data_IF_348907799638
#
_entry.id   IF_348907799638
#
_cell.length_a   1.000
_cell.length_b   1.000
_cell.length_c   1.000
_cell.angle_alpha   90.00
_cell.angle_beta   90.00
_cell.angle_gamma   90.00
#
_symmetry.space_group_name_H-M   'P 1'
#
loop_
_entity.id
_entity.type
_entity.pdbx_description
1 polymer ?
#
# COMPACT_ATOMS: atom_id res chain seq x y z
N UNK A 1 -72.63 19.18 37.61
CA UNK A 1 -71.59 19.61 36.50
C UNK A 1 -70.40 19.28 36.97
N UNK A 2 -69.50 18.54 36.28
CA UNK A 2 -68.45 17.84 36.51
C UNK A 2 -67.30 18.68 35.99
N UNK A 3 -66.23 19.61 36.68
CA UNK A 3 -64.92 20.41 36.83
C UNK A 3 -64.02 18.99 36.09
N UNK A 4 -63.38 19.37 34.78
CA UNK A 4 -62.39 19.18 34.10
C UNK A 4 -61.32 18.95 35.08
N UNK A 5 -60.44 18.12 35.52
CA UNK A 5 -58.53 17.53 35.78
C UNK A 5 -57.82 17.89 34.71
N UNK A 6 -57.06 19.06 35.09
CA UNK A 6 -55.60 19.07 34.00
C UNK A 6 -55.06 17.65 34.22
N UNK A 7 -54.39 17.03 33.03
CA UNK A 7 -52.95 16.18 32.80
C UNK A 7 -52.08 16.77 32.34
N UNK A 8 -51.23 17.05 32.67
CA UNK A 8 -50.16 17.25 31.81
C UNK A 8 -49.55 15.98 31.19
N UNK A 9 -49.19 15.89 29.58
CA UNK A 9 -48.66 15.13 29.17
C UNK A 9 -46.96 15.68 28.93
N UNK A 10 -46.00 14.75 28.87
CA UNK A 10 -44.77 15.12 29.37
C UNK A 10 -44.61 14.89 28.14
N UNK A 11 -44.08 16.12 27.08
CA UNK A 11 -43.33 16.27 26.08
C UNK A 11 -41.67 16.07 26.24
N UNK A 12 -41.34 14.72 25.76
CA UNK A 12 -39.85 14.24 25.19
C UNK A 12 -39.51 15.15 24.52
N UNK A 13 -38.86 16.37 24.61
CA UNK A 13 -38.02 17.12 23.96
C UNK A 13 -36.34 16.31 23.35
N UNK A 14 -36.70 15.14 22.18
CA UNK A 14 -35.24 14.37 22.29
C UNK A 14 -34.73 16.27 20.96
N UNK A 15 -33.44 16.05 21.74
CA UNK A 15 -32.33 16.77 21.43
C UNK A 15 -31.71 16.11 20.02
N UNK A 16 -31.80 15.70 19.15
CA UNK A 16 -30.83 15.52 17.65
C UNK A 16 -29.38 16.54 18.01
N UNK A 17 -28.85 16.01 18.53
CA UNK A 17 -27.35 16.61 18.64
C UNK A 17 -26.25 15.82 17.26
N UNK A 18 -26.37 16.85 16.41
CA UNK A 18 -25.76 16.22 14.86
C UNK A 18 -24.34 15.71 15.18
N UNK A 19 -23.93 14.41 14.61
CA UNK A 19 -22.94 14.16 14.27
C UNK A 19 -22.05 14.72 13.14
N UNK A 20 -20.98 15.52 13.17
CA UNK A 20 -19.97 15.91 12.72
C UNK A 20 -19.17 14.51 12.19
N UNK A 21 -19.78 14.03 10.61
CA UNK A 21 -18.71 13.53 9.99
C UNK A 21 -17.84 13.66 9.97
N UNK A 22 -16.53 13.18 10.41
CA UNK A 22 -15.18 13.74 10.24
C UNK A 22 -14.46 12.28 10.17
N UNK A 23 -14.63 11.77 8.88
CA UNK A 23 -14.54 10.56 8.01
C UNK A 23 -13.28 11.17 6.83
N UNK A 24 -12.12 11.32 7.33
CA UNK A 24 -11.16 11.85 6.71
C UNK A 24 -11.01 10.91 5.55
N UNK A 25 -11.20 10.91 4.49
CA UNK A 25 -10.74 10.18 3.00
C UNK A 25 -9.24 9.60 3.15
N UNK A 26 -8.77 8.78 3.45
CA UNK A 26 -7.57 8.42 2.69
C UNK A 26 -7.91 8.17 1.26
N UNK A 27 -7.09 9.25 0.76
CA UNK A 27 -7.10 9.54 -0.67
C UNK A 27 -6.08 8.31 -1.42
N UNK A 28 -6.96 7.15 -1.67
CA UNK A 28 -6.10 6.60 -2.57
C UNK A 28 -6.69 7.24 -3.73
N UNK A 29 -5.17 7.48 -3.99
CA UNK A 29 -5.47 8.10 -5.76
C UNK A 29 -5.48 6.88 -6.63
N UNK A 30 -6.20 7.00 -7.33
CA UNK A 30 -6.92 5.52 -7.90
C UNK A 30 -5.64 5.66 -9.19
N UNK A 31 -5.30 4.21 -8.88
CA UNK A 31 -4.46 3.81 -8.88
C UNK A 31 -4.95 2.97 -10.23
N UNK A 32 -5.20 3.10 -11.47
CA UNK A 32 -5.97 1.95 -12.14
C UNK A 32 -4.51 1.24 -12.30
N UNK A 33 -4.58 -0.09 -11.90
CA UNK A 33 -4.08 -1.11 -11.28
C UNK A 33 -3.83 -1.63 -13.26
N UNK A 34 -3.48 -0.58 -14.11
CA UNK A 34 -3.21 -1.36 -15.48
C UNK A 34 -1.21 -2.26 -14.87
N UNK A 35 -1.68 -3.35 -14.71
CA UNK A 35 -0.43 -4.33 -14.79
C UNK A 35 -1.15 -6.42 -14.24
N UNK A 36 -1.88 -6.56 -15.38
CA UNK A 36 -1.70 -7.76 -15.52
C UNK A 36 -2.24 -8.16 -17.15
N UNK A 37 -1.04 -8.56 -17.69
CA UNK A 37 -0.90 -8.83 -19.37
C UNK A 37 -2.11 -10.65 -19.34
N UNK A 38 -3.24 -10.28 -19.62
CA UNK A 38 -3.52 -10.61 -20.79
C UNK A 38 -3.61 -10.59 -21.79
N UNK A 39 -2.41 -11.69 -22.71
CA UNK A 39 -2.35 -11.64 -23.84
C UNK A 39 -2.37 -13.26 -24.23
N UNK A 40 -3.66 -13.41 -25.04
CA UNK A 40 -3.86 -14.48 -25.58
C UNK A 40 -2.79 -14.40 -26.57
N UNK A 41 -1.96 -15.27 -26.62
CA UNK A 41 -1.53 -16.10 -27.92
C UNK A 41 -1.62 -17.38 -28.41
N UNK A 42 -2.27 -17.65 -29.62
CA UNK A 42 -2.46 -19.11 -30.44
C UNK A 42 -1.37 -18.97 -31.23
N UNK A 43 -0.74 -20.23 -31.37
CA UNK A 43 0.49 -19.83 -31.68
C UNK A 43 1.28 -21.99 -32.00
N UNK A 44 0.86 -22.54 -32.97
CA UNK A 44 1.58 -23.88 -33.04
C UNK A 44 2.75 -23.71 -33.26
N UNK A 45 3.58 -24.90 -33.53
CA UNK A 45 4.99 -25.77 -33.47
C UNK A 45 5.16 -25.34 -34.48
N UNK A 46 6.99 -25.57 -34.62
CA UNK A 46 7.74 -26.31 -35.52
C UNK A 46 9.18 -26.67 -35.07
N UNK A 47 9.58 -27.49 -35.29
CA UNK A 47 11.29 -27.66 -34.55
C UNK A 47 12.28 -27.31 -35.44
N UNK A 48 13.44 -26.94 -35.23
CA UNK A 48 14.88 -27.78 -36.07
C UNK A 48 16.02 -27.08 -35.19
N UNK A 49 16.77 -28.09 -34.99
CA UNK A 49 18.52 -28.10 -34.96
C UNK A 49 18.86 -27.18 -34.66
N UNK A 50 20.16 -27.34 -33.83
CA UNK A 50 21.95 -27.53 -33.85
C UNK A 50 22.66 -26.30 -33.70
N UNK A 51 23.49 -26.12 -32.87
CA UNK A 51 25.01 -25.99 -33.07
C UNK A 51 25.47 -24.64 -32.89
N UNK A 52 26.37 -24.09 -31.61
CA UNK A 52 27.52 -24.78 -30.67
C UNK A 52 28.92 -23.53 -30.56
N UNK A 53 29.67 -23.61 -29.87
CA UNK A 53 30.58 -22.63 -29.67
C UNK A 53 30.56 -21.45 -28.86
N UNK A 54 31.35 -21.26 -27.80
CA UNK A 54 33.09 -21.88 -26.93
C UNK A 54 33.41 -19.72 -27.40
N UNK A 55 33.23 -19.64 -26.22
CA UNK A 55 34.89 -19.13 -25.39
C UNK A 55 35.79 -18.07 -26.05
N UNK A 56 36.11 -16.77 -25.16
CA UNK A 56 37.24 -16.70 -24.73
C UNK A 56 37.20 -15.32 -24.48
N UNK A 57 38.43 -15.20 -23.11
CA UNK A 57 38.74 -14.41 -22.15
C UNK A 57 40.27 -13.55 -22.68
N UNK A 58 40.33 -12.39 -22.51
CA UNK A 58 42.08 -11.52 -22.24
C UNK A 58 41.58 -10.78 -21.39
N UNK A 59 42.84 -10.42 -20.32
CA UNK A 59 42.55 -9.33 -19.28
C UNK A 59 44.09 -8.86 -20.17
N UNK A 60 44.82 -7.84 -18.84
CA UNK A 60 45.85 -6.90 -18.67
C UNK A 60 45.65 -5.40 -19.86
N UNK A 61 45.82 -4.48 -18.80
CA UNK A 61 46.53 -3.14 -18.29
C UNK A 61 47.82 -3.18 -18.71
N UNK A 62 48.18 -1.96 -18.03
CA UNK A 62 48.31 -0.37 -17.22
C UNK A 62 48.61 0.38 -17.37
N UNK A 63 48.06 1.88 -17.35
CA UNK A 63 49.16 2.75 -17.17
C UNK A 63 49.44 4.01 -18.29
N UNK A 64 48.99 5.49 -17.77
CA UNK A 64 49.64 6.27 -17.99
C UNK A 64 48.90 7.57 -17.83
N UNK A 65 49.74 8.81 -16.63
CA UNK A 65 49.28 10.27 -15.92
C UNK A 65 50.48 11.17 -16.52
N UNK A 66 50.27 11.93 -17.02
CA UNK A 66 50.27 13.45 -16.91
C UNK A 66 49.48 14.57 -17.68
N UNK A 67 49.45 15.49 -16.84
CA UNK A 67 49.32 17.08 -17.48
C UNK A 67 48.87 17.44 -19.29
N UNK A 68 48.54 18.43 -19.00
CA UNK A 68 48.43 19.59 -20.22
C UNK A 68 46.79 20.09 -20.03
N UNK A 69 47.03 21.36 -19.45
CA UNK A 69 46.58 22.57 -19.30
C UNK A 69 46.00 23.55 -20.53
N UNK A 70 44.61 23.62 -20.49
CA UNK A 70 44.42 24.95 -21.62
C UNK A 70 43.16 25.24 -21.02
N UNK A 71 42.91 26.77 -20.46
CA UNK A 71 41.79 27.51 -20.15
C UNK A 71 40.81 27.70 -21.61
N UNK A 72 39.28 27.62 -21.32
CA UNK A 72 38.65 28.59 -21.85
C UNK A 72 37.25 28.69 -21.40
N UNK A 73 37.45 29.90 -20.93
CA UNK A 73 35.90 30.85 -20.18
C UNK A 73 34.83 30.47 -21.90
N UNK A 74 33.69 30.14 -21.17
CA UNK A 74 32.54 30.96 -21.76
C UNK A 74 31.67 30.88 -20.81
N UNK A 75 30.99 31.97 -20.52
CA UNK A 75 30.32 33.28 -20.25
C UNK A 75 28.94 33.02 -21.04
N UNK A 76 27.95 32.59 -20.80
CA UNK A 76 26.65 32.83 -21.24
C UNK A 76 25.44 33.10 -20.46
N UNK A 77 25.31 34.66 -20.44
CA UNK A 77 24.63 35.52 -19.84
C UNK A 77 23.21 35.45 -20.52
N UNK A 78 21.91 34.60 -20.46
CA UNK A 78 20.97 35.07 -21.19
C UNK A 78 19.87 35.62 -20.36
N UNK A 79 19.91 37.34 -20.28
CA UNK A 79 18.64 37.98 -20.20
C UNK A 79 17.47 37.59 -19.03
N UNK A 80 17.29 38.08 -18.55
CA UNK A 80 16.30 38.98 -17.84
C UNK A 80 15.68 39.86 -18.63
N UNK A 81 13.96 39.92 -18.96
CA UNK A 81 13.40 41.15 -18.84
C UNK A 81 12.38 40.86 -19.74
N UNK A 82 11.38 40.43 -19.45
CA UNK A 82 9.59 41.28 -19.65
C UNK A 82 8.75 40.93 -18.86
N UNK A 83 7.57 41.92 -18.59
CA UNK A 83 6.72 41.93 -17.54
C UNK A 83 5.18 41.62 -18.28
N UNK A 84 4.63 40.27 -18.94
CA UNK A 84 2.93 40.11 -19.49
C UNK A 84 2.13 40.56 -18.47
N UNK A 85 1.64 41.51 -18.32
CA UNK A 85 0.49 42.41 -17.69
C UNK A 85 -1.07 41.61 -17.83
N UNK A 86 -1.16 40.04 -17.47
CA UNK A 86 -1.97 39.02 -17.16
C UNK A 86 -1.75 37.94 -15.86
N UNK A 87 -1.43 38.83 -14.77
CA UNK A 87 -1.04 38.03 -13.56
C UNK A 87 -2.14 37.38 -13.04
N UNK A 88 -2.54 36.44 -13.85
CA UNK A 88 -3.03 34.94 -13.04
C UNK A 88 -1.59 34.71 -12.27
N UNK A 89 -1.78 35.08 -11.07
CA UNK A 89 -0.66 34.38 -10.20
C UNK A 89 -1.01 33.11 -10.20
N UNK A 90 0.02 32.17 -10.65
CA UNK A 90 -0.45 30.28 -10.57
C UNK A 90 0.49 30.65 -9.28
N UNK A 91 -0.44 30.53 -8.30
CA UNK A 91 0.48 29.77 -7.12
C UNK A 91 0.79 28.67 -7.41
N UNK A 92 2.05 28.17 -7.76
CA UNK A 92 3.09 27.23 -7.67
C UNK A 92 2.49 26.65 -6.36
N UNK A 93 2.01 25.66 -5.71
CA UNK A 93 2.20 25.31 -4.63
C UNK A 93 3.82 25.36 -3.95
N UNK A 94 3.93 25.70 -2.74
CA UNK A 94 5.46 24.94 -2.80
C UNK A 94 5.82 24.17 -3.12
N UNK A 95 6.59 23.64 -3.48
CA UNK A 95 7.71 22.10 -3.77
C UNK A 95 7.49 21.75 -2.37
N UNK A 96 6.83 20.69 -1.78
CA UNK A 96 7.32 20.33 -0.66
C UNK A 96 8.88 19.81 -0.38
N UNK A 97 9.04 20.67 0.67
CA UNK A 97 10.84 19.62 0.73
C UNK A 97 11.50 18.34 1.06
N UNK A 98 12.39 18.29 0.16
CA UNK A 98 12.82 16.93 0.18
C UNK A 98 12.76 16.25 1.79
N UNK A 99 12.13 14.90 1.69
CA UNK A 99 12.66 14.18 3.16
C UNK A 99 13.94 14.32 3.56
N UNK A 100 14.21 14.48 4.59
CA UNK A 100 15.30 14.83 5.64
C UNK A 100 16.15 13.78 5.76
N UNK A 101 15.56 12.43 5.99
CA UNK A 101 16.00 11.27 5.78
C UNK A 101 15.66 9.65 4.88
N UNK A 102 15.83 9.07 5.00
CA UNK A 102 15.70 7.80 3.90
C UNK A 102 14.78 6.68 5.44
N UNK A 103 13.72 6.65 5.11
CA UNK A 103 12.86 5.46 5.59
C UNK A 103 13.57 3.68 5.30
N UNK A 104 14.20 4.14 4.61
CA UNK A 104 14.93 2.33 4.27
C UNK A 104 15.89 2.17 5.15
N UNK A 105 17.21 3.24 4.84
CA UNK A 105 18.21 2.91 5.42
C UNK A 105 18.44 3.90 6.92
N UNK A 106 17.57 4.33 7.21
CA UNK A 106 17.35 4.70 8.58
C UNK A 106 18.45 5.98 9.02
N UNK A 107 18.59 6.64 7.95
CA UNK A 107 20.72 7.76 7.29
C UNK A 107 20.15 8.84 8.80
N UNK A 108 19.73 8.50 9.35
CA UNK A 108 19.45 9.96 10.96
C UNK A 108 20.84 10.10 11.89
N UNK A 109 21.26 10.83 12.62
CA UNK A 109 21.85 10.95 13.22
C UNK A 109 21.65 10.14 14.62
N UNK A 110 22.73 9.84 15.60
CA UNK A 110 22.61 9.01 16.95
C UNK A 110 21.51 9.80 17.57
N UNK A 111 21.22 8.72 18.22
CA UNK A 111 19.44 9.37 19.01
C UNK A 111 18.29 9.70 18.48
N UNK A 112 18.17 9.44 16.71
CA UNK A 112 17.62 9.98 16.32
C UNK A 112 16.91 9.03 15.40
N UNK A 113 15.58 8.44 14.73
CA UNK A 113 15.25 7.52 13.70
C UNK A 113 14.19 8.41 12.96
N UNK A 114 14.38 7.85 11.46
CA UNK A 114 13.91 8.29 10.48
C UNK A 114 11.93 8.36 10.66
N UNK A 115 11.18 9.17 10.92
CA UNK A 115 9.77 8.97 10.73
C UNK A 115 9.12 9.88 10.38
N UNK A 116 7.49 9.78 10.44
CA UNK A 116 6.77 10.61 9.32
C UNK A 116 6.81 12.01 10.96
N UNK A 117 6.81 13.64 10.32
CA UNK A 117 6.91 14.59 11.16
C UNK A 117 5.72 14.79 11.86
N UNK A 118 4.69 14.91 11.18
CA UNK A 118 3.28 14.84 11.49
C UNK A 118 3.26 16.37 12.03
N UNK A 119 2.36 16.72 12.16
CA UNK A 119 0.70 16.27 12.12
C UNK A 119 0.02 16.20 10.82
N UNK A 120 -0.77 14.85 9.79
CA UNK A 120 -1.57 15.10 8.67
C UNK A 120 -1.59 16.72 7.89
N UNK A 121 -1.86 16.89 6.60
CA UNK A 121 -1.28 15.71 5.61
C UNK A 121 0.43 15.16 5.49
N UNK A 122 0.54 13.69 6.13
CA UNK A 122 2.16 13.35 5.45
C UNK A 122 2.25 13.27 4.12
N UNK A 123 3.09 14.08 3.87
CA UNK A 123 3.09 13.78 1.73
C UNK A 123 5.14 13.30 2.20
N UNK A 124 5.51 13.09 1.56
CA UNK A 124 7.02 12.50 1.23
C UNK A 124 7.97 13.52 1.74
N UNK A 125 7.58 14.90 1.69
CA UNK A 125 8.23 15.85 2.60
C UNK A 125 8.61 15.40 3.73
N UNK A 126 7.35 14.74 4.39
CA UNK A 126 6.81 14.32 5.71
C UNK A 126 7.69 13.97 6.77
N UNK A 127 8.96 13.00 5.96
CA UNK A 127 9.64 12.19 6.63
C UNK A 127 11.34 13.44 7.05
N UNK A 128 11.48 12.67 8.31
CA UNK A 128 12.30 13.34 8.53
C UNK A 128 12.87 12.81 10.39
N UNK A 129 13.94 13.13 10.84
CA UNK A 129 14.67 12.88 11.80
C UNK A 129 13.97 13.21 13.13
N UNK A 130 13.38 12.60 13.99
CA UNK A 130 12.93 12.47 15.50
C UNK A 130 13.52 11.91 16.28
N UNK A 131 13.75 12.43 17.59
CA UNK A 131 14.35 11.64 18.69
C UNK A 131 13.81 10.48 19.08
N UNK A 132 14.41 9.49 19.54
CA UNK A 132 14.21 8.51 19.97
C UNK A 132 13.54 8.69 21.22
N UNK A 133 12.82 8.26 21.60
CA UNK A 133 11.93 8.15 22.99
C UNK A 133 12.59 7.53 24.13
N UNK A 134 12.71 7.98 25.33
CA UNK A 134 13.78 7.10 26.36
C UNK A 134 12.75 5.55 26.35
N UNK A 135 13.80 4.65 26.37
CA UNK A 135 12.96 3.19 26.46
C UNK A 135 12.37 2.76 25.42
N UNK A 136 12.46 2.85 23.92
CA UNK A 136 11.62 2.93 23.07
C UNK A 136 10.91 1.25 22.98
N UNK A 137 9.55 1.59 22.68
CA UNK A 137 9.06 0.27 22.88
C UNK A 137 9.35 -1.19 21.43
N UNK A 138 9.54 -1.90 21.24
CA UNK A 138 10.09 -3.11 20.37
C UNK A 138 9.08 -3.85 19.66
N UNK A 139 9.59 -4.19 18.44
CA UNK A 139 8.69 -5.35 17.49
C UNK A 139 7.48 -5.81 18.01
N UNK A 140 6.25 -5.57 18.31
CA UNK A 140 4.70 -6.36 18.34
C UNK A 140 4.80 -5.57 19.93
N UNK A 141 5.24 -4.76 20.44
CA UNK A 141 4.54 -4.25 21.92
C UNK A 141 4.56 -2.80 21.43
N UNK A 142 3.16 -2.41 22.35
CA UNK A 142 2.17 -1.29 22.04
C UNK A 142 2.90 -0.24 21.94
N UNK A 143 2.00 1.08 20.98
CA UNK A 143 3.01 1.91 20.55
C UNK A 143 2.02 3.39 20.75
N UNK A 144 2.63 4.55 21.14
CA UNK A 144 1.77 5.48 20.62
C UNK A 144 2.15 6.26 19.57
N UNK A 145 1.57 7.28 18.96
CA UNK A 145 1.78 8.71 17.93
C UNK A 145 1.98 9.92 19.26
N UNK A 146 3.11 10.39 19.07
CA UNK A 146 3.34 11.49 19.96
C UNK A 146 2.52 13.05 19.40
N UNK A 147 1.89 12.84 18.69
CA UNK A 147 0.94 14.45 17.38
C UNK A 147 -0.27 13.88 17.47
N UNK A 148 -1.42 14.97 17.28
CA UNK A 148 -2.40 14.22 17.10
C UNK A 148 -2.48 13.92 15.76
N UNK A 149 -3.59 12.65 15.40
CA UNK A 149 -3.48 11.74 14.51
C UNK A 149 -2.68 10.30 14.33
N UNK A 150 -2.73 9.97 13.35
CA UNK A 150 -2.37 8.40 12.44
C UNK A 150 -0.84 8.24 12.41
N UNK A 151 -0.90 9.57 12.17
CA UNK A 151 0.39 9.26 11.78
C UNK A 151 1.09 10.68 12.28
N UNK A 152 2.59 10.02 12.67
CA UNK A 152 4.31 10.89 13.22
C UNK A 152 4.58 10.76 13.92
N UNK A 153 5.60 10.92 14.68
CA UNK A 153 6.87 10.58 15.67
C UNK A 153 5.96 9.84 16.75
N UNK A 154 6.48 8.48 16.31
CA UNK A 154 6.11 7.58 17.80
C UNK A 154 7.08 6.75 18.86
N UNK A 155 6.46 6.01 19.43
CA UNK A 155 7.27 5.56 20.93
C UNK A 155 8.24 3.90 19.67
N UNK A 156 7.80 3.75 19.07
CA UNK A 156 8.79 2.93 18.47
C UNK A 156 10.09 2.66 18.34
N UNK A 157 11.54 1.90 18.35
CA UNK A 157 12.09 1.93 18.34
C UNK A 157 12.85 2.32 16.84
N UNK A 158 14.49 2.17 16.51
CA UNK A 158 14.69 2.57 15.08
C UNK A 158 14.29 1.42 13.83
N UNK A 159 13.56 1.81 12.91
CA UNK A 159 13.29 0.73 11.73
C UNK A 159 12.31 0.73 12.49
N UNK A 160 11.28 0.63 13.32
CA UNK A 160 9.90 0.66 13.59
C UNK A 160 9.15 1.51 13.62
N UNK A 161 7.91 1.47 13.27
CA UNK A 161 6.74 2.80 13.16
C UNK A 161 5.52 1.99 14.08
N UNK A 162 4.73 2.51 14.20
CA UNK A 162 3.52 2.42 15.13
C UNK A 162 2.17 2.46 14.23
N UNK A 163 1.80 1.80 13.91
CA UNK A 163 0.75 0.97 13.29
C UNK A 163 -0.68 0.63 13.79
N UNK A 164 -1.83 0.53 13.17
CA UNK A 164 -2.72 0.37 13.49
C UNK A 164 -3.60 1.01 15.13
N UNK A 165 -2.86 2.54 14.92
CA UNK A 165 -3.04 3.58 15.47
C UNK A 165 -4.41 3.75 15.83
N UNK A 166 -5.37 3.57 17.23
CA UNK A 166 -6.73 3.60 17.31
C UNK A 166 -7.00 5.62 17.20
N UNK A 167 -7.59 6.20 16.84
CA UNK A 167 -7.79 7.34 16.62
C UNK A 167 -8.56 8.58 17.92
N UNK A 168 -9.04 7.26 18.52
CA UNK A 168 -9.23 8.21 19.97
C UNK A 168 -8.28 7.97 21.36
N UNK A 169 -7.34 7.14 21.24
CA UNK A 169 -6.76 6.61 22.14
C UNK A 169 -5.20 6.92 21.43
N UNK A 170 -5.00 7.01 20.47
CA UNK A 170 -3.57 7.06 19.45
C UNK A 170 -2.42 5.90 20.39
N UNK A 171 -3.27 4.81 20.15
CA UNK A 171 -2.34 3.44 20.53
C UNK A 171 -2.18 2.73 19.75
N UNK A 172 -1.70 2.08 19.08
CA UNK A 172 -1.02 0.90 18.16
C UNK A 172 -0.23 0.25 18.71
N UNK A 173 0.98 -0.59 17.35
CA UNK A 173 1.19 -1.77 18.09
C UNK A 173 2.65 -1.71 16.88
N UNK A 174 4.02 -1.60 17.39
CA UNK A 174 5.14 -1.23 16.29
C UNK A 174 5.42 -2.51 15.41
N UNK A 175 5.46 -2.11 14.24
CA UNK A 175 5.98 -3.00 13.51
C UNK A 175 7.32 -2.43 12.84
N UNK A 176 7.81 -3.40 11.92
CA UNK A 176 8.99 -3.43 11.16
C UNK A 176 8.86 -2.44 10.16
N UNK A 177 9.64 -1.44 9.49
CA UNK A 177 9.62 -0.68 8.57
C UNK A 177 10.79 -1.77 7.60
N UNK A 178 10.30 -1.99 6.88
CA UNK A 178 11.14 -2.49 5.24
C UNK A 178 12.58 -2.05 5.33
N UNK A 179 13.62 -3.25 5.18
CA UNK A 179 14.57 -3.34 4.80
C UNK A 179 15.01 -3.43 3.13
N UNK A 180 15.93 -2.94 2.70
CA UNK A 180 16.58 -3.06 0.93
C UNK A 180 16.27 -1.85 0.20
N UNK A 181 15.43 -1.92 -0.42
CA UNK A 181 15.10 -1.33 -1.13
C UNK A 181 13.78 -1.25 -2.21
N UNK A 182 13.60 -0.08 -2.25
CA UNK A 182 11.91 -0.23 -3.12
C UNK A 182 12.15 -1.49 -4.37
N UNK A 183 12.75 -1.71 -4.82
CA UNK A 183 13.12 -2.56 -6.05
C UNK A 183 13.28 -4.13 -5.67
N UNK A 184 13.98 -3.77 -4.30
CA UNK A 184 13.94 -5.71 -3.76
C UNK A 184 13.70 -5.05 -2.24
N UNK A 185 12.53 -5.05 -2.12
CA UNK A 185 12.69 -5.09 -0.75
C UNK A 185 12.64 -6.71 0.89
N UNK A 186 12.78 -6.05 1.67
CA UNK A 186 13.18 -7.34 2.64
C UNK A 186 12.55 -7.26 3.64
N UNK A 187 11.54 -8.09 4.26
CA UNK A 187 11.18 -8.70 5.73
C UNK A 187 11.57 -9.73 6.47
N UNK A 188 11.07 -9.69 7.51
CA UNK A 188 11.09 -10.99 8.31
C UNK A 188 10.60 -12.47 7.70
N UNK A 189 11.17 -13.25 8.10
CA UNK A 189 10.58 -14.57 7.91
C UNK A 189 9.21 -14.56 7.72
N UNK A 190 8.33 -14.99 6.80
CA UNK A 190 7.06 -14.94 7.23
C UNK A 190 6.01 -13.71 7.17
N UNK A 191 6.81 -12.32 6.82
CA UNK A 191 6.38 -10.92 6.30
C UNK A 191 6.78 -10.86 5.04
N UNK A 192 5.65 -9.78 4.43
CA UNK A 192 5.66 -9.31 3.35
C UNK A 192 5.56 -7.62 3.30
N UNK A 193 6.81 -6.68 2.40
CA UNK A 193 6.71 -5.34 2.41
C UNK A 193 5.96 -4.64 1.84
N UNK A 194 5.00 -4.10 2.17
CA UNK A 194 3.72 -3.01 1.69
C UNK A 194 4.69 -1.89 1.46
N UNK A 195 4.67 -1.32 0.14
CA UNK A 195 5.86 -0.52 -0.27
C UNK A 195 4.74 0.61 -0.92
N UNK A 196 3.55 0.53 -1.25
CA UNK A 196 2.82 1.42 -1.39
C UNK A 196 2.47 2.77 -0.34
N UNK A 197 2.94 2.85 0.34
CA UNK A 197 2.40 3.56 1.61
C UNK A 197 4.15 4.78 1.70
N UNK A 198 3.56 6.01 2.02
CA UNK A 198 4.75 6.80 2.80
C UNK A 198 6.12 5.93 4.00
N UNK A 199 5.89 5.48 4.18
CA UNK A 199 6.80 4.53 5.41
C UNK A 199 6.42 2.99 4.88
N UNK A 200 7.39 2.25 4.09
CA UNK A 200 7.18 0.62 3.62
C UNK A 200 7.09 -0.09 5.57
N UNK A 201 6.34 -1.11 5.41
CA UNK A 201 6.19 -1.96 6.38
C UNK A 201 5.73 -3.09 5.98
N UNK A 202 6.97 -4.22 6.65
CA UNK A 202 6.47 -5.46 7.15
C UNK A 202 4.88 -5.83 7.77
N UNK A 203 4.10 -6.58 7.18
CA UNK A 203 3.00 -7.46 6.94
C UNK A 203 3.01 -8.56 7.43
N UNK A 204 2.80 -8.90 8.29
CA UNK A 204 2.45 -10.60 8.25
C UNK A 204 1.80 -11.30 7.00
N UNK A 205 2.61 -12.11 6.23
CA UNK A 205 2.19 -12.60 4.89
C UNK A 205 1.08 -13.86 5.15
N UNK A 206 -0.10 -14.39 4.70
CA UNK A 206 -1.33 -14.91 4.76
C UNK A 206 -1.18 -15.69 3.40
N UNK A 207 -2.53 -16.79 3.47
CA UNK A 207 -2.96 -17.94 2.72
C UNK A 207 -4.43 -17.61 2.55
N UNK A 208 -4.21 -16.74 1.52
CA UNK A 208 -5.86 -16.44 1.02
C UNK A 208 -6.91 -17.50 1.33
N UNK A 209 -6.48 -19.27 1.29
CA UNK A 209 -7.83 -19.91 1.26
C UNK A 209 -7.59 -20.60 2.66
N UNK A 210 -6.97 -20.03 3.55
CA UNK A 210 -6.64 -19.99 5.49
C UNK A 210 -7.13 -18.81 5.47
N UNK A 211 -7.76 -19.24 7.27
CA UNK A 211 -8.19 -18.06 8.17
C UNK A 211 -6.79 -17.89 9.15
N UNK A 212 -5.71 -17.02 7.83
CA UNK A 212 -4.30 -17.11 9.23
C UNK A 212 -4.17 -15.81 9.47
N UNK A 213 -4.89 -14.88 9.63
CA UNK A 213 -4.96 -13.46 10.13
C UNK A 213 -5.41 -12.71 11.29
N UNK A 214 -4.56 -12.32 12.48
CA UNK A 214 -4.96 -11.83 13.56
C UNK A 214 -5.94 -10.81 13.54
N UNK A 215 -6.74 -10.76 14.79
CA UNK A 215 -7.56 -9.99 15.30
C UNK A 215 -8.95 -9.26 13.92
N UNK A 216 -9.53 -10.70 13.70
CA UNK A 216 -10.31 -10.54 12.22
C UNK A 216 -9.99 -9.39 10.97
N UNK A 217 -8.37 -9.45 11.18
CA UNK A 217 -8.09 -8.77 9.67
C UNK A 217 -8.09 -10.10 8.43
N UNK A 218 -8.25 -9.02 7.57
CA UNK A 218 -8.61 -10.16 6.27
C UNK A 218 -6.90 -10.29 5.54
N UNK A 219 -6.91 -11.28 4.74
CA UNK A 219 -5.80 -11.68 4.40
C UNK A 219 -5.80 -11.16 2.53
N UNK A 220 -5.22 -9.70 2.17
CA UNK A 220 -5.21 -9.30 1.26
C UNK A 220 -4.29 -9.51 0.18
N UNK A 221 -4.93 -8.80 -1.47
CA UNK A 221 -3.76 -9.24 -2.40
C UNK A 221 -2.14 -8.53 -1.89
N UNK A 222 -1.30 -8.57 -1.99
CA UNK A 222 0.14 -7.42 -1.63
C UNK A 222 1.38 -8.44 -2.53
N UNK A 223 1.54 -7.82 -3.80
CA UNK A 223 2.93 -8.13 -4.41
C UNK A 223 4.29 -8.25 -3.35
N UNK A 224 4.95 -9.57 -3.55
CA UNK A 224 4.79 -10.65 -4.11
C UNK A 224 3.63 -11.60 -3.24
N UNK A 225 2.61 -11.73 -3.67
CA UNK A 225 1.79 -12.71 -2.37
C UNK A 225 0.87 -12.09 -1.64
N UNK A 226 0.28 -12.59 -0.17
CA UNK A 226 -0.62 -12.04 0.07
C UNK A 226 -0.33 -11.06 1.95
N UNK A 227 -1.16 -10.56 2.39
CA UNK A 227 -0.62 -9.87 3.52
C UNK A 227 -1.65 -9.84 4.49
N UNK A 228 -1.94 -10.15 5.88
CA UNK A 228 -3.04 -9.55 7.03
C UNK A 228 -3.25 -7.85 6.57
N UNK A 229 -4.32 -7.18 6.30
CA UNK A 229 -4.45 -5.78 6.73
C UNK A 229 -6.34 -5.93 7.10
N UNK A 230 -6.29 -4.87 7.91
CA UNK A 230 -7.20 -4.32 8.52
C UNK A 230 -8.58 -4.54 7.52
N UNK A 231 -9.12 -5.49 8.28
CA UNK A 231 -10.71 -4.95 7.46
C UNK A 231 -11.55 -3.75 7.65
N UNK A 232 -12.18 -3.67 6.50
CA UNK A 232 -13.42 -2.56 6.84
C UNK A 232 -14.85 -3.14 6.75
N UNK A 233 -15.15 -2.39 8.50
CA UNK A 233 -16.48 -2.86 8.59
C UNK A 233 -17.42 -2.26 7.94
N UNK A 234 -18.58 -1.91 7.26
CA UNK A 234 -18.81 -3.94 7.24
C UNK A 234 -17.91 -4.66 5.73
N UNK A 235 -18.14 -5.74 5.94
CA UNK A 235 -16.76 -6.33 4.61
C UNK A 235 -18.58 -7.01 4.41
N UNK A 236 -17.63 -6.83 2.70
CA UNK A 236 -18.82 -7.24 1.73
C UNK A 236 -18.83 -8.70 1.10
N UNK A 237 -19.89 -9.89 1.29
CA UNK A 237 -19.92 -10.26 0.45
C UNK A 237 -19.08 -11.13 -1.24
N UNK A 238 -19.71 -12.13 -1.93
CA UNK A 238 -19.41 -12.53 -2.53
C UNK A 238 -20.27 -12.22 -3.96
N UNK A 239 -19.22 -11.31 -4.64
CA UNK A 239 -19.77 -10.67 -6.46
C UNK A 239 -20.86 -9.64 -5.59
N UNK A 240 -20.58 -8.85 -4.35
CA UNK A 240 -21.01 -7.16 -4.28
C UNK A 240 -19.78 -6.32 -4.75
N UNK A 241 -20.21 -4.99 -4.78
CA UNK A 241 -19.36 -4.33 -5.55
C UNK A 241 -18.42 -3.76 -4.38
N UNK A 242 -16.86 -3.53 -4.58
CA UNK A 242 -16.35 -2.77 -3.84
C UNK A 242 -14.89 -1.95 -4.48
N UNK A 243 -14.61 -1.30 -3.76
CA UNK A 243 -13.74 -0.18 -4.34
C UNK A 243 -12.39 -0.35 -3.42
N UNK A 244 -12.10 -0.85 -2.25
CA UNK A 244 -11.29 -0.93 -1.60
C UNK A 244 -10.11 -2.48 -1.65
N UNK A 245 -8.88 -2.77 -1.58
CA UNK A 245 -8.69 -4.08 -1.66
C UNK A 245 -8.80 -5.00 -0.35
N UNK A 246 -9.33 -4.31 0.73
CA UNK A 246 -9.96 -4.88 2.00
C UNK A 246 -11.16 -4.45 2.29
N UNK A 247 -11.77 -4.56 1.00
CA UNK A 247 -13.43 -4.14 1.24
C UNK A 247 -14.26 -5.99 1.36
N UNK A 248 -13.54 -6.74 0.75
CA UNK A 248 -14.03 -8.11 0.77
C UNK A 248 -14.10 -9.07 1.99
N UNK A 249 -15.20 -10.13 2.36
CA UNK A 249 -14.88 -10.98 3.34
C UNK A 249 -13.87 -11.86 3.04
N UNK A 250 -13.29 -12.63 3.95
CA UNK A 250 -12.47 -13.31 3.93
C UNK A 250 -12.68 -14.75 2.80
N UNK A 251 -11.23 -15.30 2.30
CA UNK A 251 -11.41 -15.52 1.00
C UNK A 251 -11.96 -15.13 -0.50
N UNK A 252 -12.43 -13.88 -0.11
CA UNK A 252 -12.67 -13.06 -1.81
C UNK A 252 -11.68 -11.34 -1.25
N UNK A 253 -11.39 -10.99 -2.84
CA UNK A 253 -10.22 -10.08 -3.19
C UNK A 253 -11.57 -9.30 -4.08
N UNK A 254 -11.38 -7.87 -3.77
CA UNK A 254 -11.78 -7.24 -4.80
C UNK A 254 -10.97 -6.91 -6.23
N UNK A 255 -11.62 -7.40 -6.97
CA UNK A 255 -11.25 -7.02 -8.54
C UNK A 255 -11.89 -6.66 -9.02
N UNK A 256 -11.66 -6.54 -10.65
CA UNK A 256 -12.23 -5.89 -11.59
C UNK A 256 -13.44 -6.91 -12.08
N UNK A 257 -14.95 -5.65 -12.21
CA UNK A 257 -16.48 -6.23 -12.55
C UNK A 257 -16.34 -7.42 -13.77
N UNK A 258 -14.77 -7.39 -14.78
CA UNK A 258 -14.80 -8.48 -15.77
C UNK A 258 -14.86 -9.56 -15.41
N UNK A 259 -14.25 -9.94 -14.00
CA UNK A 259 -14.79 -11.34 -13.43
C UNK A 259 -15.52 -12.02 -13.24
N UNK A 260 -16.73 -11.59 -13.05
CA UNK A 260 -17.89 -12.38 -13.42
C UNK A 260 -19.45 -11.57 -13.93
N UNK A 261 -19.79 -12.27 -15.03
CA UNK A 261 -21.34 -11.80 -14.97
C UNK A 261 -22.32 -11.14 -14.63
N UNK A 262 -22.21 -11.27 -13.13
CA UNK A 262 -22.97 -10.98 -12.13
C UNK A 262 -22.59 -9.45 -11.41
N UNK A 263 -21.50 -9.08 -11.40
CA UNK A 263 -20.47 -7.88 -11.46
C UNK A 263 -21.15 -6.89 -11.72
N UNK A 264 -21.66 -5.55 -11.07
CA UNK A 264 -22.05 -4.50 -11.80
C UNK A 264 -21.17 -3.89 -12.39
N UNK A 265 -21.28 -3.47 -13.81
CA UNK A 265 -20.64 -3.54 -15.05
C UNK A 265 -20.06 -2.01 -14.48
N UNK A 266 -21.09 -1.31 -13.60
CA UNK A 266 -20.66 0.25 -13.51
C UNK A 266 -19.99 0.57 -12.59
N UNK A 267 -19.46 -0.06 -11.32
CA UNK A 267 -18.87 -0.49 -10.09
C UNK A 267 -17.48 -0.46 -10.41
N UNK A 268 -16.54 0.05 -9.08
CA UNK A 268 -15.19 0.18 -9.20
C UNK A 268 -14.83 -1.13 -8.86
N UNK A 269 -14.98 -2.55 -8.55
CA UNK A 269 -14.56 -3.93 -8.33
C UNK A 269 -15.94 -4.46 -7.89
N UNK A 270 -15.26 -5.64 -7.83
CA UNK A 270 -16.58 -6.71 -7.53
C UNK A 270 -15.73 -7.65 -6.73
N UNK A 271 -16.45 -8.08 -5.57
CA UNK A 271 -15.85 -9.04 -4.72
C UNK A 271 -15.52 -10.78 -5.00
N UNK A 272 -14.67 -10.96 -5.46
CA UNK A 272 -14.75 -12.49 -6.42
C UNK A 272 -13.81 -13.01 -5.50
N UNK A 273 -14.11 -14.93 -5.66
CA UNK A 273 -13.36 -15.70 -4.73
C UNK A 273 -12.33 -16.19 -4.60
N UNK A 274 -11.63 -16.45 -3.88
CA UNK A 274 -9.84 -17.26 -4.14
C UNK A 274 -10.58 -18.70 -4.42
N UNK A 275 -9.95 -19.66 -5.20
CA UNK A 275 -10.28 -20.83 -4.65
C UNK A 275 -8.70 -21.84 -4.70
N UNK A 276 -8.90 -22.98 -4.51
CA UNK A 276 -7.95 -24.43 -4.67
C UNK A 276 -7.85 -24.51 -5.77
N UNK A 277 -6.65 -24.29 -6.30
CA UNK A 277 -6.42 -25.44 -7.96
C UNK A 277 -6.43 -26.94 -7.85
N UNK A 278 -6.18 -27.24 -6.67
CA UNK A 278 -6.04 -28.50 -6.97
C UNK A 278 -6.61 -29.41 -6.09
N UNK A 279 -7.85 -28.46 -5.38
CA UNK A 279 -9.69 -29.04 -5.23
C UNK A 279 -10.37 -29.19 -6.22
N UNK A 280 -11.21 -29.93 -6.45
CA UNK A 280 -12.54 -29.60 -7.25
C UNK A 280 -13.26 -28.74 -6.89
N UNK A 281 -13.03 -27.07 -7.50
CA UNK A 281 -13.73 -25.74 -6.93
C UNK A 281 -14.91 -25.65 -7.58
N UNK A 282 -16.04 -25.27 -7.01
CA UNK A 282 -17.26 -24.53 -7.70
C UNK A 282 -17.15 -23.36 -7.34
N UNK A 283 -16.97 -22.08 -8.28
CA UNK A 283 -16.90 -20.66 -8.20
C UNK A 283 -18.42 -20.29 -8.27
N UNK A 284 -18.37 -19.23 -7.16
CA UNK A 284 -19.68 -18.90 -6.90
C UNK A 284 -20.20 -18.26 -8.16
N UNK A 285 -19.97 -17.31 -9.38
CA UNK A 285 -20.29 -16.46 -10.28
C UNK A 285 -20.81 -17.69 -11.34
N UNK A 286 -21.33 -17.36 -12.49
CA UNK A 286 -21.68 -18.20 -13.43
C UNK A 286 -21.03 -17.88 -14.65
N UNK A 287 -20.62 -19.17 -14.99
CA UNK A 287 -19.21 -19.47 -15.69
C UNK A 287 -18.08 -19.03 -15.83
N UNK A 288 -17.70 -18.97 -14.11
CA UNK A 288 -16.63 -18.48 -13.73
C UNK A 288 -15.76 -20.04 -13.81
N UNK A 289 -14.46 -20.13 -13.80
CA UNK A 289 -13.43 -20.81 -13.81
C UNK A 289 -12.61 -20.57 -12.58
N UNK A 290 -11.77 -21.72 -12.01
CA UNK A 290 -11.12 -21.37 -10.53
C UNK A 290 -9.56 -21.61 -11.81
N UNK A 291 -9.00 -20.24 -11.81
CA UNK A 291 -7.80 -19.77 -13.06
C UNK A 291 -6.55 -19.87 -12.40
N UNK A 292 -5.63 -19.99 -12.45
CA UNK A 292 -4.33 -19.12 -11.50
C UNK A 292 -4.76 -18.32 -11.28
N UNK A 293 -4.00 -17.66 -10.18
CA UNK A 293 -4.14 -16.59 -9.50
C UNK A 293 -3.00 -15.62 -10.21
N UNK A 294 -1.55 -16.02 -9.53
CA UNK A 294 -0.31 -15.57 -10.93
C UNK A 294 -0.23 -15.82 -11.88
N UNK A 295 0.90 -15.08 -12.25
CA UNK A 295 1.62 -15.25 -13.96
C UNK A 295 2.62 -16.12 -13.55
N UNK A 296 2.65 -16.90 -14.82
CA UNK A 296 4.19 -17.34 -15.19
C UNK A 296 5.40 -17.19 -14.78
N UNK A 297 5.97 -17.16 -13.59
CA UNK A 297 7.17 -16.78 -13.16
C UNK A 297 7.44 -15.83 -11.54
N UNK A 298 5.62 -15.29 -11.28
CA UNK A 298 5.19 -14.36 -9.87
C UNK A 298 4.92 -15.40 -9.27
N UNK A 299 5.16 -16.88 -9.33
CA UNK A 299 4.64 -17.22 -7.94
C UNK A 299 5.22 -17.38 -6.67
N UNK A 300 5.26 -17.05 -5.53
CA UNK A 300 5.91 -16.89 -4.27
C UNK A 300 5.44 -18.96 -3.78
N UNK A 301 6.72 -18.94 -2.97
CA UNK A 301 6.91 -20.96 -2.71
C UNK A 301 5.68 -20.52 -1.70
N UNK A 302 4.99 -21.43 -1.91
CA UNK A 302 3.85 -22.21 -1.03
C UNK A 302 2.09 -21.58 -1.46
N UNK A 303 2.26 -20.60 -2.68
CA UNK A 303 1.01 -19.58 -2.77
C UNK A 303 0.71 -20.69 -4.44
N UNK A 304 1.05 -21.37 -4.55
CA UNK A 304 0.83 -22.63 -6.13
C UNK A 304 -0.47 -22.82 -6.05
N UNK A 305 -0.91 -23.14 -5.12
CA UNK A 305 -2.63 -23.65 -5.15
C UNK A 305 -3.28 -22.59 -5.00
N UNK A 306 -3.11 -21.56 -4.88
CA UNK A 306 -3.91 -20.37 -5.20
C UNK A 306 -4.44 -19.73 -6.71
N UNK A 307 -6.08 -20.21 -6.83
CA UNK A 307 -6.34 -19.78 -8.20
C UNK A 307 -7.52 -18.36 -7.47
N UNK A 308 -8.03 -17.70 -8.71
CA UNK A 308 -9.33 -17.00 -8.77
C UNK A 308 -10.48 -17.35 -9.27
N UNK A 309 -11.60 -17.18 -8.87
CA UNK A 309 -12.91 -17.41 -9.22
C UNK A 309 -12.94 -16.42 -10.11
N UNK A 310 -13.12 -16.35 -11.91
CA UNK A 310 -13.02 -15.25 -12.29
C UNK A 310 -13.61 -15.73 -13.64
N UNK A 311 -14.43 -15.28 -15.11
CA UNK A 311 -14.39 -15.91 -16.09
C UNK A 311 -13.00 -16.07 -17.16
N UNK A 312 -13.07 -16.49 -17.95
CA UNK A 312 -12.35 -17.28 -19.00
C UNK A 312 -11.88 -16.52 -19.72
#
# INVERSE_FOLDING_TARGET
MPTFLHSPLPLALVLAIGGCDILDPIITTGVTSETGPWVTSTGTSDSATTLSDTSTVTTDDPGGTTDGATTLSDTSTVTTDSPDPSGAVFIVPPDDPPAQCDVWTQNCPAGEKCAAEGPPPVSSGSIACTPIVPDPAQLGEPCQVLVEGHLGPDTCDVGLYCLDVDPVTQQGTCHAICTGSPDNPVCGAGQVCLTSNEVPLCLEACDPLLETCPDDDVCIPLYPGFACWRDTDPPKGPLESCDLVNQCDDGLFCSTTQGAVECDPDGAGCCLAYCDLSAPGTCPGVGQECLPYFAPGDLPPGLEHVGACVLP
#
